data_IF_552382576187
#
_entry.id   IF_552382576187
#
_cell.length_a   1.000
_cell.length_b   1.000
_cell.length_c   1.000
_cell.angle_alpha   90.00
_cell.angle_beta   90.00
_cell.angle_gamma   90.00
#
_symmetry.space_group_name_H-M   'P 1'
#
loop_
_entity.id
_entity.type
_entity.pdbx_description
1 polymer ?
#
# COMPACT_ATOMS: atom_id res chain seq x y z
N UNK A 1 21.46 -29.97 16.99
CA UNK A 1 21.12 -28.25 17.00
C UNK A 1 19.58 -27.93 17.12
N UNK A 2 19.69 -26.60 18.05
CA UNK A 2 18.93 -26.27 18.06
C UNK A 2 17.51 -25.09 17.40
N UNK A 3 17.04 -25.90 16.44
CA UNK A 3 15.94 -24.83 15.67
C UNK A 3 15.31 -24.14 16.82
N UNK A 4 15.45 -22.97 16.85
CA UNK A 4 14.43 -22.14 17.61
C UNK A 4 13.18 -21.97 16.98
N UNK A 5 12.38 -22.73 17.72
CA UNK A 5 10.81 -22.70 17.69
C UNK A 5 10.50 -21.01 17.43
N UNK A 6 10.95 -20.23 17.45
CA UNK A 6 10.51 -18.96 16.74
C UNK A 6 8.96 -19.20 16.40
N UNK A 7 7.93 -18.79 17.32
CA UNK A 7 6.80 -19.58 16.70
C UNK A 7 6.31 -19.25 15.68
N UNK A 8 6.01 -20.19 14.82
CA UNK A 8 5.48 -20.54 13.39
C UNK A 8 4.77 -18.81 12.81
N UNK A 9 4.09 -18.64 14.17
CA UNK A 9 3.04 -17.10 13.51
C UNK A 9 3.59 -16.10 13.49
N UNK A 10 5.15 -15.91 13.64
CA UNK A 10 5.88 -15.08 13.34
C UNK A 10 6.07 -14.87 11.98
N UNK A 11 6.66 -15.76 11.60
CA UNK A 11 7.05 -16.35 10.26
C UNK A 11 5.35 -15.91 9.45
N UNK A 12 4.51 -16.28 9.42
CA UNK A 12 3.55 -16.12 8.42
C UNK A 12 3.21 -14.24 8.86
N UNK A 13 3.29 -13.60 9.99
CA UNK A 13 3.64 -12.16 10.10
C UNK A 13 4.22 -11.15 9.26
N UNK A 14 5.73 -11.73 9.21
CA UNK A 14 6.91 -11.21 8.25
C UNK A 14 6.60 -11.57 6.86
N UNK A 15 6.08 -12.50 6.72
CA UNK A 15 5.89 -13.32 4.87
C UNK A 15 4.89 -12.43 4.58
N UNK A 16 3.75 -11.66 5.58
CA UNK A 16 2.02 -10.83 5.15
C UNK A 16 2.79 -9.48 5.09
N UNK A 17 4.13 -8.40 5.54
CA UNK A 17 4.63 -7.73 5.40
C UNK A 17 3.47 -6.77 6.23
N UNK A 18 3.03 -7.67 7.93
CA UNK A 18 1.33 -6.68 8.20
C UNK A 18 1.57 -5.49 8.69
N UNK A 19 3.06 -5.37 8.81
CA UNK A 19 3.36 -3.42 9.20
C UNK A 19 2.66 -2.56 8.04
N UNK A 20 2.59 -2.88 6.98
CA UNK A 20 2.23 -2.28 6.26
C UNK A 20 0.73 -1.89 5.89
N UNK A 21 0.46 -2.80 6.62
CA UNK A 21 -1.54 -3.04 6.47
C UNK A 21 -2.24 -1.65 6.84
N UNK A 22 -1.72 -0.94 7.47
CA UNK A 22 -2.69 0.36 8.18
C UNK A 22 -2.25 1.25 6.92
N UNK A 23 -1.53 1.11 6.07
CA UNK A 23 -1.59 1.86 4.62
C UNK A 23 -2.94 1.48 3.44
N UNK A 24 -3.45 -0.12 3.73
CA UNK A 24 -4.46 -0.23 3.12
C UNK A 24 -5.73 0.11 3.57
N UNK A 25 -5.33 0.05 5.01
CA UNK A 25 -6.90 0.26 5.93
C UNK A 25 -7.05 2.01 5.26
N UNK A 26 -6.16 2.77 5.57
CA UNK A 26 -6.23 3.96 4.94
C UNK A 26 -6.56 4.47 3.85
N UNK A 27 -6.19 4.02 2.55
CA UNK A 27 -6.73 3.70 1.41
C UNK A 27 -8.06 3.15 1.07
N UNK A 28 -8.58 2.31 2.10
CA UNK A 28 -9.87 2.15 1.86
C UNK A 28 -10.81 3.32 2.32
N UNK A 29 -10.32 3.81 3.53
CA UNK A 29 -11.26 5.03 4.04
C UNK A 29 -11.16 5.88 3.22
N UNK A 30 -10.22 6.63 2.91
CA UNK A 30 -9.86 7.31 1.46
C UNK A 30 -10.87 7.04 0.30
N UNK A 31 -10.81 5.75 -0.35
CA UNK A 31 -11.73 5.75 -0.95
C UNK A 31 -13.39 5.73 -0.65
N UNK A 32 -13.56 5.41 0.41
CA UNK A 32 -15.27 5.74 0.83
C UNK A 32 -15.30 7.20 1.03
N UNK A 33 -14.48 7.88 1.63
CA UNK A 33 -14.70 9.22 1.69
C UNK A 33 -14.71 10.09 0.26
N UNK A 34 -13.88 9.86 -0.63
CA UNK A 34 -13.89 10.13 -2.16
C UNK A 34 -14.74 9.88 -2.70
N UNK A 35 -15.75 8.71 -2.62
CA UNK A 35 -17.13 8.06 -3.19
C UNK A 35 -18.25 8.80 -2.66
N UNK A 36 -17.64 9.35 -1.68
CA UNK A 36 -19.64 10.45 -1.05
C UNK A 36 -20.59 9.16 -0.57
N UNK A 37 -19.60 7.68 -0.08
CA UNK A 37 -20.36 6.99 0.69
C UNK A 37 -20.77 6.88 1.95
N UNK A 38 -21.42 6.35 2.70
CA UNK A 38 -21.76 5.91 4.18
C UNK A 38 -21.15 4.73 4.03
N UNK A 39 -20.88 4.22 5.64
CA UNK A 39 -20.80 2.52 5.32
C UNK A 39 -21.19 2.38 6.61
N UNK A 40 -22.20 1.44 7.05
CA UNK A 40 -21.99 0.57 8.51
C UNK A 40 -20.70 0.59 9.08
N UNK A 41 -20.73 0.07 10.28
CA UNK A 41 -19.21 -0.33 10.88
C UNK A 41 -19.34 -2.07 9.83
N UNK A 42 -20.24 -2.74 9.93
CA UNK A 42 -19.55 -3.96 9.17
C UNK A 42 -19.40 -4.19 7.86
N UNK A 43 -20.13 -3.45 7.10
CA UNK A 43 -19.78 -3.23 5.91
C UNK A 43 -18.19 -2.66 5.46
N UNK A 44 -17.92 -1.60 6.50
CA UNK A 44 -16.55 -1.57 6.39
C UNK A 44 -15.59 -2.06 7.20
N UNK A 45 -15.60 -2.88 8.03
CA UNK A 45 -15.22 -4.33 8.39
C UNK A 45 -14.73 -5.62 7.50
N UNK A 46 -15.73 -5.68 6.86
CA UNK A 46 -15.45 -6.39 5.67
C UNK A 46 -14.64 -6.22 4.48
N UNK A 47 -14.61 -4.96 4.10
CA UNK A 47 -13.61 -4.63 3.42
C UNK A 47 -12.18 -3.89 3.75
N UNK A 48 -12.03 -4.07 5.25
CA UNK A 48 -10.70 -4.23 5.16
C UNK A 48 -10.70 -5.35 5.54
N UNK A 49 -10.82 -6.04 5.67
CA UNK A 49 -10.52 -7.65 5.98
C UNK A 49 -9.70 -8.26 4.38
N UNK A 50 -11.34 -8.05 3.18
CA UNK A 50 -11.67 -8.45 1.87
C UNK A 50 -10.17 -8.24 1.55
N UNK A 51 -9.89 -6.27 1.50
CA UNK A 51 -8.17 -5.93 1.29
C UNK A 51 -6.66 -6.22 2.35
N UNK A 52 -7.69 -6.20 3.43
CA UNK A 52 -5.96 -6.94 4.04
C UNK A 52 -5.79 -7.90 3.55
N UNK A 53 -6.66 -9.09 3.24
CA UNK A 53 -6.40 -10.64 1.99
C UNK A 53 -5.95 -10.12 1.24
N UNK A 54 -6.35 -9.27 0.24
CA UNK A 54 -5.80 -9.40 -1.20
C UNK A 54 -4.19 -8.62 -1.18
N UNK A 55 -3.87 -7.40 0.07
CA UNK A 55 -2.37 -7.34 0.68
C UNK A 55 -1.42 -8.65 0.73
N UNK A 56 -1.92 -9.26 1.76
CA UNK A 56 -1.15 -10.10 2.29
C UNK A 56 -1.01 -11.31 1.48
N UNK A 57 -1.76 -11.70 0.50
CA UNK A 57 -1.78 -12.59 -0.73
C UNK A 57 -0.80 -12.40 -1.55
N UNK A 58 -0.41 -10.95 -2.03
CA UNK A 58 -0.03 -10.58 -2.89
C UNK A 58 1.66 -10.92 -2.16
N UNK A 59 1.70 -10.40 -0.40
CA UNK A 59 2.95 -10.39 0.08
C UNK A 59 3.32 -11.83 0.01
N UNK A 60 2.93 -13.04 -0.16
CA UNK A 60 3.02 -14.37 -0.18
C UNK A 60 3.14 -15.26 -1.35
N UNK A 61 2.67 -14.49 -2.62
CA UNK A 61 2.46 -14.92 -4.00
C UNK A 61 3.85 -14.10 -4.39
N UNK A 62 4.54 -12.97 -4.09
CA UNK A 62 5.60 -12.20 -3.96
C UNK A 62 7.20 -12.90 -3.86
N UNK A 63 7.27 -13.99 -2.53
CA UNK A 63 7.65 -14.40 -2.17
C UNK A 63 7.65 -15.93 -2.11
N UNK A 64 6.91 -16.42 -2.94
CA UNK A 64 6.39 -17.76 -4.01
C UNK A 64 7.39 -17.71 -5.06
N UNK A 65 6.92 -16.90 -5.83
CA UNK A 65 7.50 -16.44 -6.83
C UNK A 65 9.16 -15.95 -7.11
N UNK A 66 9.26 -15.40 -6.26
CA UNK A 66 10.86 -14.89 -5.79
C UNK A 66 11.28 -15.83 -5.14
N UNK A 67 10.79 -16.90 -5.16
CA UNK A 67 12.02 -18.08 -4.36
C UNK A 67 13.20 -18.78 -4.14
N UNK A 68 13.55 -18.59 -5.89
CA UNK A 68 14.77 -19.04 -6.66
C UNK A 68 15.58 -17.74 -6.80
N UNK A 69 15.57 -16.77 -6.63
CA UNK A 69 16.63 -15.39 -6.73
C UNK A 69 16.24 -15.06 -4.93
N UNK A 70 15.71 -15.68 -3.86
CA UNK A 70 16.07 -15.63 -2.74
C UNK A 70 16.90 -16.70 -2.06
N UNK A 71 16.46 -17.96 -2.82
CA UNK A 71 17.77 -18.91 -2.26
C UNK A 71 19.25 -18.89 -2.69
N UNK A 72 19.23 -17.32 -3.43
CA UNK A 72 20.85 -17.10 -4.02
C UNK A 72 21.25 -15.67 -2.97
N UNK A 73 20.27 -14.92 -2.79
CA UNK A 73 20.54 -13.39 -2.74
C UNK A 73 20.09 -13.61 -0.90
N UNK A 74 19.25 -14.29 -0.37
CA UNK A 74 18.80 -14.49 0.57
C UNK A 74 18.31 -15.81 1.72
N UNK A 75 19.05 -16.66 1.51
CA UNK A 75 19.00 -18.14 1.75
C UNK A 75 18.22 -18.07 3.10
N UNK A 76 18.09 -17.45 4.39
CA UNK A 76 17.61 -16.87 5.48
C UNK A 76 16.05 -16.40 5.23
N UNK A 77 15.45 -16.41 3.74
CA UNK A 77 14.09 -16.28 3.88
C UNK A 77 13.07 -17.62 3.99
N UNK A 78 11.89 -18.01 4.64
CA UNK A 78 11.18 -18.75 4.63
C UNK A 78 11.16 -20.02 3.85
N UNK A 79 10.81 -19.55 2.49
CA UNK A 79 11.07 -20.85 1.40
C UNK A 79 12.05 -21.33 1.25
N UNK A 80 13.17 -20.60 0.75
CA UNK A 80 14.49 -20.99 0.47
C UNK A 80 15.08 -21.58 2.24
N UNK A 81 14.78 -21.45 3.32
CA UNK A 81 15.34 -21.86 4.26
C UNK A 81 14.37 -23.40 4.87
N UNK A 82 13.65 -23.36 3.97
CA UNK A 82 12.46 -24.86 4.38
C UNK A 82 11.75 -24.73 5.09
N UNK A 83 11.13 -23.71 5.59
CA UNK A 83 10.54 -23.49 7.14
C UNK A 83 8.57 -23.45 6.12
N UNK A 84 8.87 -23.06 5.53
CA UNK A 84 7.30 -23.58 4.65
C UNK A 84 7.62 -24.01 3.16
N UNK A 85 7.09 -24.60 2.61
CA UNK A 85 6.67 -25.39 1.39
C UNK A 85 6.68 -24.29 0.05
N UNK A 86 6.94 -24.05 -1.22
CA UNK A 86 6.55 -22.81 -1.46
C UNK A 86 4.99 -22.96 -2.72
N UNK A 87 4.84 -24.67 -2.62
CA UNK A 87 3.02 -25.15 -3.12
C UNK A 87 2.28 -24.52 -1.99
N UNK A 88 3.10 -24.84 -0.89
CA UNK A 88 1.82 -24.10 0.47
C UNK A 88 1.37 -22.53 0.39
N UNK A 89 2.22 -21.69 -0.21
CA UNK A 89 2.58 -20.29 -0.12
C UNK A 89 1.55 -20.42 -1.29
N UNK A 90 1.78 -20.67 -2.19
CA UNK A 90 1.04 -20.42 -3.43
C UNK A 90 -0.20 -20.45 -3.54
N UNK A 91 -0.63 -21.97 -2.27
CA UNK A 91 -1.99 -22.38 -2.30
C UNK A 91 -2.80 -21.57 -1.12
N UNK A 92 -1.90 -20.88 -0.31
CA UNK A 92 -2.56 -20.46 0.79
C UNK A 92 -2.84 -18.54 -0.04
N UNK A 93 -1.69 -17.95 -0.93
CA UNK A 93 -1.85 -17.15 -1.49
C UNK A 93 -3.14 -17.15 -2.63
N UNK A 94 -3.60 -18.04 -3.24
CA UNK A 94 -4.89 -18.16 -3.86
C UNK A 94 -5.96 -17.51 -3.42
N UNK A 95 -6.04 -19.19 -2.33
CA UNK A 95 -7.13 -19.00 -1.74
C UNK A 95 -7.50 -17.98 -0.55
N UNK A 96 -6.67 -16.99 -0.46
CA UNK A 96 -6.73 -15.67 0.26
C UNK A 96 -7.79 -14.49 -0.86
N UNK A 97 -6.63 -14.57 -2.35
CA UNK A 97 -7.34 -14.17 -3.38
C UNK A 97 -8.83 -13.91 -3.83
N UNK A 98 -9.22 -15.35 -3.82
CA UNK A 98 -10.65 -16.09 -3.84
C UNK A 98 -11.43 -15.71 -2.77
N UNK A 99 -10.74 -15.56 -1.22
CA UNK A 99 -11.63 -15.49 -0.02
C UNK A 99 -12.07 -14.03 -0.53
N UNK A 100 -10.93 -13.09 -0.20
CA UNK A 100 -11.09 -11.37 -1.07
C UNK A 100 -12.07 -11.02 -1.44
N UNK A 101 -12.36 -11.88 -3.00
CA UNK A 101 -13.27 -11.66 -3.83
C UNK A 101 -14.65 -12.15 -3.48
N UNK A 102 -14.53 -13.04 -2.64
CA UNK A 102 -15.82 -14.05 -2.44
C UNK A 102 -16.34 -12.92 -0.97
N UNK A 103 -15.90 -12.50 -0.22
CA UNK A 103 -15.94 -11.31 0.89
C UNK A 103 -16.73 -9.92 -0.23
N UNK A 104 -16.08 -9.25 -1.00
CA UNK A 104 -16.71 -8.41 -1.94
C UNK A 104 -17.88 -8.66 -2.55
N UNK A 105 -18.03 -9.74 -3.02
CA UNK A 105 -19.18 -9.90 -3.92
C UNK A 105 -20.15 -10.13 -2.95
N UNK A 106 -20.09 -10.97 -1.23
CA UNK A 106 -20.95 -10.90 -0.75
C UNK A 106 -21.78 -9.53 0.65
N UNK A 107 -20.53 -8.84 0.06
CA UNK A 107 -20.80 -7.04 0.94
C UNK A 107 -20.89 -6.36 0.22
N UNK A 108 -21.26 -5.90 -1.03
CA UNK A 108 -21.36 -5.23 -2.12
C UNK A 108 -22.32 -4.91 -2.01
N UNK A 109 -23.24 -3.89 -1.77
CA UNK A 109 -24.27 -3.52 -1.66
C UNK A 109 -25.18 -2.95 -2.63
N UNK A 110 -24.26 -2.83 -3.81
CA UNK A 110 -24.41 -1.52 -5.02
C UNK A 110 -23.84 -2.00 -5.96
N UNK A 111 -24.05 -2.38 -7.67
CA UNK A 111 -23.30 -2.26 -8.78
C UNK A 111 -22.19 -4.02 -8.25
N UNK A 112 -22.54 -4.94 -7.51
CA UNK A 112 -21.51 -5.95 -7.33
C UNK A 112 -21.03 -6.76 -8.44
N UNK A 113 -21.14 -6.53 -9.56
CA UNK A 113 -20.50 -6.88 -10.78
C UNK A 113 -19.21 -5.99 -11.14
N UNK A 114 -19.48 -4.85 -11.09
CA UNK A 114 -18.09 -3.80 -11.05
C UNK A 114 -17.13 -4.32 -10.45
N UNK A 115 -17.80 -4.36 -8.59
CA UNK A 115 -17.22 -4.50 -7.70
C UNK A 115 -16.43 -5.76 -7.57
N UNK A 116 -16.64 -6.79 -8.13
CA UNK A 116 -16.07 -8.00 -8.71
C UNK A 116 -15.61 -8.29 -9.50
N UNK A 117 -15.79 -7.61 -10.62
CA UNK A 117 -14.98 -7.06 -11.92
C UNK A 117 -13.61 -6.68 -11.90
N UNK A 118 -13.39 -5.26 -10.91
CA UNK A 118 -12.57 -4.67 -9.93
C UNK A 118 -11.40 -5.81 -9.23
N UNK A 119 -12.29 -6.51 -8.53
CA UNK A 119 -11.93 -7.17 -7.66
C UNK A 119 -11.10 -8.55 -8.30
N UNK A 120 -11.39 -9.34 -9.13
CA UNK A 120 -10.73 -9.38 -9.98
C UNK A 120 -9.51 -8.94 -10.77
N UNK A 121 -9.64 -7.77 -11.37
CA UNK A 121 -8.41 -7.24 -12.25
C UNK A 121 -7.43 -6.67 -11.35
N UNK A 122 -7.63 -6.48 -9.83
CA UNK A 122 -6.72 -6.70 -9.06
C UNK A 122 -6.21 -7.87 -8.33
N UNK A 123 -6.93 -8.72 -8.22
CA UNK A 123 -6.21 -9.79 -8.43
C UNK A 123 -5.33 -10.58 -9.74
N UNK A 124 -5.56 -10.50 -11.15
CA UNK A 124 -4.77 -10.43 -11.74
C UNK A 124 -3.61 -9.40 -11.73
N UNK A 125 -3.76 -8.39 -11.48
CA UNK A 125 -2.29 -7.68 -11.59
C UNK A 125 -1.41 -7.76 -10.05
N UNK A 126 -2.15 -8.18 -9.06
CA UNK A 126 -1.47 -8.40 -8.37
C UNK A 126 -0.37 -9.84 -8.66
N UNK A 127 -0.70 -10.74 -9.83
CA UNK A 127 -0.24 -11.86 -9.87
C UNK A 127 0.52 -11.69 -10.78
N UNK A 128 0.52 -10.68 -11.77
CA UNK A 128 0.79 -10.39 -12.63
C UNK A 128 2.26 -9.90 -12.31
N UNK A 129 1.94 -8.79 -11.43
CA UNK A 129 3.16 -8.55 -10.95
C UNK A 129 4.24 -9.02 -9.98
N UNK A 130 3.69 -9.58 -9.47
CA UNK A 130 4.81 -10.39 -8.61
C UNK A 130 5.33 -11.58 -9.66
N UNK A 131 4.68 -12.31 -10.79
CA UNK A 131 5.46 -13.05 -11.89
C UNK A 131 6.55 -12.38 -12.43
N UNK A 132 6.33 -11.05 -12.76
CA UNK A 132 7.22 -10.36 -14.40
C UNK A 132 7.74 -9.13 -13.33
N UNK A 133 7.80 -8.62 -12.41
CA UNK A 133 8.39 -7.58 -12.02
C UNK A 133 9.32 -7.20 -12.23
N UNK A 134 10.94 -8.09 -11.94
CA UNK A 134 12.07 -8.20 -12.55
C UNK A 134 12.54 -7.67 -13.70
N UNK A 135 11.46 -8.66 -14.20
CA UNK A 135 11.41 -8.27 -15.92
C UNK A 135 10.95 -7.63 -16.71
N UNK A 136 10.27 -7.01 -15.97
CA UNK A 136 9.33 -5.36 -15.99
C UNK A 136 10.05 -4.33 -16.17
N UNK A 137 10.64 -3.32 -16.72
CA UNK A 137 10.68 -1.79 -16.64
C UNK A 137 9.44 -0.62 -15.92
N UNK A 138 8.25 -1.34 -16.41
CA UNK A 138 7.49 -1.27 -15.41
C UNK A 138 6.45 -1.44 -14.29
N UNK A 139 7.44 -1.96 -13.91
CA UNK A 139 6.61 -2.75 -12.51
C UNK A 139 6.63 -1.46 -11.41
N UNK A 140 6.75 -0.62 -11.25
CA UNK A 140 6.63 0.61 -10.93
C UNK A 140 4.98 1.22 -10.82
N UNK A 141 4.82 0.78 -11.90
CA UNK A 141 3.41 1.50 -12.39
C UNK A 141 2.34 0.45 -11.80
N UNK A 142 2.71 -1.17 -12.32
CA UNK A 142 1.94 -2.27 -11.70
C UNK A 142 1.47 -2.36 -10.14
N UNK A 143 2.45 -2.46 -9.55
CA UNK A 143 2.48 -2.38 -7.94
C UNK A 143 1.84 -1.01 -7.61
N UNK A 144 2.12 0.26 -8.32
CA UNK A 144 0.78 1.29 -8.11
C UNK A 144 -0.52 0.96 -8.44
N UNK A 145 -0.79 0.24 -9.69
CA UNK A 145 -2.10 -0.30 -9.96
C UNK A 145 -2.90 -0.87 -8.98
N UNK A 146 -1.84 -1.65 -8.04
CA UNK A 146 -2.72 -2.18 -7.45
C UNK A 146 -3.44 -1.53 -6.16
N UNK A 147 -2.37 -0.29 -6.01
CA UNK A 147 -3.35 0.94 -4.90
C UNK A 147 -4.52 1.76 -5.84
N UNK A 148 -4.16 1.55 -6.70
CA UNK A 148 -5.61 1.95 -7.95
C UNK A 148 -7.01 1.46 -7.78
N UNK A 149 -6.36 0.14 -7.75
CA UNK A 149 -7.52 -0.82 -8.26
C UNK A 149 -8.15 -0.72 -6.99
N UNK A 150 -7.49 -1.09 -5.61
CA UNK A 150 -8.30 -0.77 -4.45
C UNK A 150 -8.86 0.40 -3.94
N UNK A 151 -8.84 1.74 -4.33
CA UNK A 151 -10.09 2.98 -4.51
C UNK A 151 -10.54 2.90 -5.57
N UNK A 152 -10.99 2.08 -6.86
CA UNK A 152 -11.39 1.71 -7.55
C UNK A 152 -12.34 0.51 -7.31
N UNK A 153 -12.47 -0.44 -6.74
CA UNK A 153 -12.87 -1.55 -5.96
C UNK A 153 -13.40 -1.28 -5.05
N UNK A 154 -13.01 -0.13 -4.18
CA UNK A 154 -13.87 0.17 -2.75
C UNK A 154 -14.89 1.22 -3.28
N UNK A 155 -14.61 1.96 -4.28
CA UNK A 155 -15.80 2.77 -4.85
C UNK A 155 -17.12 2.18 -5.43
N UNK A 156 -16.69 1.39 -6.64
CA UNK A 156 -17.68 0.07 -6.91
C UNK A 156 -18.39 -0.39 -6.07
N UNK A 157 -17.54 -1.15 -4.80
CA UNK A 157 -18.55 -1.49 -3.90
C UNK A 157 -19.25 -0.94 -3.11
N UNK A 158 -18.92 0.18 -2.87
CA UNK A 158 -19.91 1.27 -1.76
C UNK A 158 -20.92 2.04 -2.30
N UNK A 159 -20.46 2.93 -3.69
CA UNK A 159 -21.43 3.42 -4.70
C UNK A 159 -21.65 2.93 -5.93
N UNK A 160 -20.76 1.93 -6.87
CA UNK A 160 -21.89 1.45 -7.72
C UNK A 160 -20.67 2.19 -9.10
N UNK A 161 -19.76 3.12 -8.67
CA UNK A 161 -19.40 3.66 -9.81
C UNK A 161 -17.78 4.21 -8.98
N UNK A 162 -16.88 4.69 -10.06
CA UNK A 162 -15.35 5.57 -9.45
C UNK A 162 -15.88 7.20 -9.77
N UNK A 163 -16.04 7.89 -8.63
CA UNK A 163 -16.56 9.28 -9.12
C UNK A 163 -15.07 10.45 -9.33
N UNK A 164 -15.42 10.87 -9.61
CA UNK A 164 -14.16 12.13 -10.39
C UNK A 164 -13.43 12.35 -9.23
N UNK A 165 -13.12 12.69 -7.52
CA UNK A 165 -12.75 12.78 -6.81
C UNK A 165 -11.89 11.58 -6.47
N UNK A 166 -12.76 10.40 -6.53
CA UNK A 166 -11.68 9.19 -6.28
C UNK A 166 -10.81 8.56 -7.63
N UNK A 167 -11.23 8.99 -8.50
CA UNK A 167 -10.13 8.43 -9.41
C UNK A 167 -8.94 9.58 -9.46
N UNK A 168 -9.25 10.89 -9.14
CA UNK A 168 -8.41 11.88 -8.94
C UNK A 168 -7.74 11.41 -7.83
N UNK A 169 -8.03 11.27 -6.93
CA UNK A 169 -7.24 10.53 -5.49
C UNK A 169 -6.29 9.51 -5.92
N UNK A 170 -6.98 8.53 -6.63
CA UNK A 170 -6.04 7.25 -7.15
C UNK A 170 -4.73 7.69 -8.02
N UNK A 171 -5.23 8.68 -8.60
CA UNK A 171 -4.35 9.16 -9.74
C UNK A 171 -3.06 9.51 -8.61
N UNK A 172 -3.33 10.93 -8.05
CA UNK A 172 -2.25 10.89 -7.21
C UNK A 172 -1.75 10.15 -6.27
N UNK A 173 -2.08 9.48 -5.93
CA UNK A 173 -1.50 7.67 -4.54
C UNK A 173 -0.90 7.50 -6.08
N UNK A 174 -1.25 7.49 -7.41
CA UNK A 174 0.33 6.57 -8.26
C UNK A 174 0.98 7.02 -8.29
N UNK A 175 0.97 8.51 -8.76
CA UNK A 175 2.20 9.41 -8.70
C UNK A 175 2.91 9.60 -7.47
N UNK A 176 2.29 9.71 -6.64
CA UNK A 176 3.45 9.52 -4.98
C UNK A 176 4.25 8.26 -5.10
N UNK A 177 3.42 7.15 -5.65
CA UNK A 177 3.87 5.70 -5.83
C UNK A 177 5.34 5.69 -6.68
N UNK A 178 4.84 5.66 -8.01
CA UNK A 178 5.83 6.16 -8.21
C UNK A 178 7.23 6.66 -8.33
N UNK A 179 7.06 7.86 -7.21
CA UNK A 179 8.34 8.59 -7.26
C UNK A 179 8.68 7.67 -5.82
N UNK A 180 8.31 7.18 -4.88
CA UNK A 180 8.62 5.81 -3.89
C UNK A 180 9.09 4.71 -4.23
N UNK A 181 8.69 4.22 -5.26
CA UNK A 181 9.15 3.28 -5.46
C UNK A 181 10.35 3.11 -6.91
N UNK A 182 10.55 4.24 -7.46
CA UNK A 182 11.85 4.72 -8.08
C UNK A 182 12.62 4.91 -6.74
N UNK A 183 13.10 5.32 -6.07
CA UNK A 183 14.07 5.52 -4.53
C UNK A 183 13.99 3.81 -3.98
N UNK A 184 12.71 3.37 -4.30
CA UNK A 184 12.87 1.68 -3.53
C UNK A 184 13.97 0.95 -4.41
N UNK A 185 13.75 1.12 -5.69
CA UNK A 185 14.69 0.67 -7.08
C UNK A 185 16.23 0.61 -6.70
N UNK A 186 16.52 1.88 -6.49
CA UNK A 186 17.81 2.18 -6.32
C UNK A 186 18.67 1.84 -5.05
N UNK A 187 17.86 1.59 -4.05
CA UNK A 187 18.57 0.61 -3.00
C UNK A 187 19.37 -0.41 -2.58
N UNK A 188 19.80 -0.76 -3.75
CA UNK A 188 21.28 -1.71 -4.07
C UNK A 188 22.14 -0.72 -5.35
N UNK A 189 21.69 0.69 -5.55
CA UNK A 189 22.51 1.13 -6.04
C UNK A 189 23.35 2.39 -5.37
N UNK A 190 24.70 2.63 -5.31
CA UNK A 190 25.71 3.06 -4.65
C UNK A 190 25.68 4.82 -4.70
N UNK A 191 24.90 5.43 -6.15
CA UNK A 191 25.21 6.66 -6.31
C UNK A 191 23.33 6.90 -7.25
N UNK A 192 22.83 8.11 -6.63
CA UNK A 192 21.52 9.14 -7.53
C UNK A 192 21.68 9.26 -8.47
N UNK A 193 21.42 8.30 -9.72
CA UNK A 193 21.47 8.62 -11.01
C UNK A 193 20.38 10.04 -11.83
N UNK A 194 19.59 9.55 -10.98
CA UNK A 194 18.65 11.07 -11.59
C UNK A 194 17.77 11.10 -10.86
N UNK A 195 17.16 12.21 -9.65
CA UNK A 195 16.27 13.23 -9.18
C UNK A 195 14.83 13.20 -9.51
N UNK A 196 14.65 13.68 -10.60
CA UNK A 196 13.53 14.06 -11.34
C UNK A 196 12.06 13.37 -10.71
N UNK A 197 12.22 12.17 -10.76
CA UNK A 197 10.77 11.43 -10.12
C UNK A 197 10.57 11.37 -8.68
N UNK A 198 11.44 12.18 -7.91
CA UNK A 198 10.82 12.52 -6.54
C UNK A 198 9.73 13.62 -6.98
N UNK A 199 10.03 14.57 -7.92
CA UNK A 199 8.63 15.38 -8.40
C UNK A 199 7.40 14.91 -8.37
N UNK A 200 7.12 13.52 -8.87
CA UNK A 200 6.01 13.02 -8.13
C UNK A 200 5.71 12.98 -6.82
N UNK A 201 6.41 13.04 -5.89
CA UNK A 201 6.12 12.80 -4.78
C UNK A 201 5.38 14.11 -3.95
N UNK A 202 5.64 14.71 -4.96
CA UNK A 202 4.88 16.48 -4.64
C UNK A 202 3.45 16.71 -5.59
N UNK A 203 3.06 15.70 -6.29
CA UNK A 203 1.53 15.95 -6.93
C UNK A 203 0.79 15.91 -5.62
N UNK A 204 0.50 15.30 -4.46
CA UNK A 204 -0.34 15.30 -3.76
C UNK A 204 -1.11 16.79 -2.73
N UNK A 205 0.41 17.35 -3.02
CA UNK A 205 0.09 19.25 -2.42
C UNK A 205 -0.45 19.79 -3.29
N UNK A 206 0.27 19.49 -4.62
CA UNK A 206 -0.53 20.57 -6.21
C UNK A 206 -2.11 20.36 -5.89
N UNK A 207 -2.55 18.89 -5.73
CA UNK A 207 -4.18 18.49 -5.82
C UNK A 207 -4.47 19.15 -4.74
N UNK A 208 -4.03 19.37 -3.80
CA UNK A 208 -4.73 19.23 -2.29
C UNK A 208 -4.65 20.74 -1.72
N UNK A 209 -3.93 21.54 -2.51
CA UNK A 209 -4.00 22.72 -1.92
C UNK A 209 -5.04 23.45 -2.18
N UNK A 210 -5.57 23.63 -3.35
CA UNK A 210 -7.12 24.48 -3.54
C UNK A 210 -8.01 24.34 -2.42
N UNK A 211 -8.10 23.04 -1.81
CA UNK A 211 -9.08 22.73 -0.91
C UNK A 211 -8.80 22.67 0.39
N UNK A 212 -7.79 22.34 0.94
CA UNK A 212 -6.98 22.27 2.30
C UNK A 212 -6.94 23.67 3.18
N UNK A 213 -6.30 24.60 2.20
CA UNK A 213 -6.12 26.11 2.66
C UNK A 213 -6.95 26.85 3.39
N UNK A 214 -8.31 26.14 2.77
CA UNK A 214 -9.29 27.05 3.54
C UNK A 214 -9.60 26.68 4.89
N UNK A 215 -8.86 25.65 5.56
CA UNK A 215 -9.01 25.46 7.15
C UNK A 215 -8.13 25.28 7.48
N UNK A 216 -7.67 24.91 8.86
CA UNK A 216 -6.63 25.45 9.91
C UNK A 216 -6.50 23.79 9.49
N UNK A 217 -7.50 23.00 10.18
CA UNK A 217 -6.81 21.67 10.30
C UNK A 217 -6.42 21.59 8.96
N UNK A 218 -7.47 21.41 7.44
CA UNK A 218 -6.72 21.14 6.32
C UNK A 218 -4.88 21.73 6.08
N UNK A 219 -4.35 22.76 6.70
CA UNK A 219 -3.57 23.70 6.69
C UNK A 219 -2.13 22.77 7.31
N UNK A 220 -2.78 22.63 8.49
CA UNK A 220 -1.42 21.50 9.40
C UNK A 220 -1.87 20.27 9.05
N UNK A 221 -2.60 19.44 7.91
CA UNK A 221 -2.28 18.67 7.73
C UNK A 221 -1.18 18.09 6.75
N UNK A 222 -1.30 19.49 5.78
CA UNK A 222 -1.14 19.65 4.57
C UNK A 222 0.46 20.08 4.85
N UNK A 223 0.85 20.89 6.16
CA UNK A 223 1.96 21.15 6.43
C UNK A 223 2.98 20.07 7.13
N UNK A 224 1.99 19.44 8.06
CA UNK A 224 2.83 18.21 8.39
C UNK A 224 3.54 17.29 7.75
N UNK A 225 2.63 16.74 6.21
CA UNK A 225 3.10 15.46 5.33
C UNK A 225 4.00 16.31 4.22
N UNK A 226 4.07 17.71 4.18
CA UNK A 226 5.25 18.10 3.24
C UNK A 226 6.22 18.27 4.13
N UNK A 227 6.71 18.38 5.44
CA UNK A 227 7.34 17.94 6.16
C UNK A 227 7.98 16.98 6.10
N UNK A 228 6.81 15.87 6.55
CA UNK A 228 7.21 14.09 6.30
C UNK A 228 8.25 14.20 5.08
N UNK A 229 7.42 14.34 3.83
CA UNK A 229 8.20 14.26 2.55
C UNK A 229 9.70 14.82 2.42
N UNK A 230 9.89 16.03 3.05
CA UNK A 230 11.01 16.85 2.91
C UNK A 230 12.22 15.73 4.20
N UNK A 231 11.66 15.50 5.21
CA UNK A 231 12.06 14.66 6.24
C UNK A 231 12.78 13.27 5.40
N UNK A 232 11.98 12.57 4.76
CA UNK A 232 12.44 11.53 4.19
C UNK A 232 13.59 11.71 2.45
N UNK A 233 13.22 12.69 1.82
CA UNK A 233 14.31 13.27 1.02
C UNK A 233 15.52 13.55 1.64
N UNK A 234 15.41 13.78 2.96
CA UNK A 234 16.69 14.46 3.04
C UNK A 234 17.55 13.34 3.50
N UNK A 235 17.13 12.06 3.82
CA UNK A 235 17.91 11.07 3.82
C UNK A 235 18.51 10.18 2.37
N UNK A 236 18.34 10.94 1.54
CA UNK A 236 18.60 10.78 0.02
C UNK A 236 19.59 11.59 -0.50
N UNK A 237 19.29 13.31 -0.07
CA UNK A 237 20.19 13.87 -0.50
C UNK A 237 21.65 14.21 0.41
N UNK A 238 21.82 13.89 1.67
CA UNK A 238 22.67 14.87 2.59
C UNK A 238 23.81 13.47 2.62
N UNK A 239 24.60 14.24 2.22
CA UNK A 239 26.37 13.79 1.63
C UNK A 239 27.26 12.99 2.78
N UNK A 240 27.02 11.91 2.86
CA UNK A 240 27.63 11.07 4.05
C UNK A 240 26.50 10.60 4.90
N UNK A 241 25.13 10.88 5.04
CA UNK A 241 24.02 9.87 5.53
C UNK A 241 22.89 8.77 4.55
N UNK A 242 23.58 9.04 3.42
CA UNK A 242 22.33 8.38 2.59
C UNK A 242 21.98 7.12 3.41
N UNK A 243 20.51 7.23 3.35
CA UNK A 243 19.79 6.10 3.94
C UNK A 243 18.39 6.24 3.11
N UNK A 244 18.67 4.92 1.62
CA UNK A 244 17.64 4.61 1.53
C UNK A 244 16.76 3.51 1.66
N UNK A 245 16.69 2.88 2.33
CA UNK A 245 15.54 1.94 3.32
C UNK A 245 14.88 2.50 4.00
N UNK A 246 15.72 3.61 5.03
CA UNK A 246 15.08 4.39 5.94
C UNK A 246 14.00 5.77 4.81
N UNK A 247 14.87 6.03 4.00
CA UNK A 247 13.51 6.84 2.71
C UNK A 247 12.15 5.90 2.60
N UNK A 248 12.81 4.85 2.21
CA UNK A 248 11.39 3.99 1.41
C UNK A 248 10.32 4.03 2.51
N UNK A 249 10.97 3.10 3.97
CA UNK A 249 9.71 2.94 5.28
C UNK A 249 9.20 4.32 5.60
N UNK A 250 9.95 5.47 4.99
CA UNK A 250 9.21 7.11 5.57
C UNK A 250 8.13 7.09 4.50
N UNK A 251 8.23 6.88 3.25
CA UNK A 251 7.42 7.23 2.62
C UNK A 251 6.27 6.08 2.31
N UNK A 252 6.18 4.63 2.75
CA UNK A 252 5.23 3.56 2.83
C UNK A 252 4.46 4.43 3.90
N UNK A 253 4.88 4.72 4.80
CA UNK A 253 3.80 5.49 5.92
C UNK A 253 3.57 6.51 5.39
N UNK A 254 3.87 7.55 4.84
CA UNK A 254 3.79 8.13 4.12
C UNK A 254 2.32 8.70 3.38
N UNK A 255 2.10 7.28 2.87
CA UNK A 255 0.71 7.01 1.88
C UNK A 255 -0.30 7.62 3.29
N UNK A 256 -0.18 7.19 4.17
CA UNK A 256 -1.51 7.11 5.38
C UNK A 256 -1.30 8.68 5.60
N UNK A 257 -0.41 9.36 5.13
CA UNK A 257 -0.84 10.58 5.14
C UNK A 257 -1.38 11.17 3.86
N UNK A 258 -1.19 10.97 2.70
CA UNK A 258 -1.85 11.29 1.64
C UNK A 258 -3.16 11.12 1.56
N UNK A 259 -3.80 9.66 2.28
CA UNK A 259 -5.03 9.17 2.78
C UNK A 259 -5.62 10.64 3.57
N UNK A 260 -5.01 11.32 4.07
CA UNK A 260 -4.91 12.01 4.94
C UNK A 260 -6.00 13.10 4.42
N UNK A 261 -4.95 13.51 4.03
CA UNK A 261 -4.34 14.78 3.07
C UNK A 261 -5.70 14.75 2.29
N UNK A 262 -6.51 13.91 1.40
CA UNK A 262 -7.41 13.49 0.49
C UNK A 262 -8.85 13.73 0.98
N UNK A 263 -8.79 12.80 2.25
CA UNK A 263 -9.82 12.93 3.31
C UNK A 263 -9.78 14.24 4.03
N UNK A 264 -9.15 15.13 4.66
CA UNK A 264 -8.95 16.39 4.77
C UNK A 264 -9.72 17.26 3.30
N UNK A 265 -9.38 17.18 2.41
CA UNK A 265 -9.48 17.60 1.15
C UNK A 265 -11.29 17.40 1.06
N UNK A 266 -11.61 16.80 1.44
CA UNK A 266 -13.27 16.66 1.56
C UNK A 266 -13.72 17.08 2.60
N UNK A 267 -13.57 18.19 3.22
CA UNK A 267 -13.99 18.57 4.21
C UNK A 267 -14.38 17.60 5.89
N UNK A 268 -13.88 16.35 5.89
CA UNK A 268 -13.62 15.78 7.06
C UNK A 268 -12.30 15.23 7.59
N UNK A 269 -12.52 16.34 8.26
CA UNK A 269 -10.95 16.10 9.51
C UNK A 269 -11.07 15.29 10.32
N UNK A 270 -12.31 14.83 11.07
CA UNK A 270 -12.23 13.35 11.93
C UNK A 270 -11.49 12.19 11.27
N UNK A 271 -12.43 12.34 9.86
CA UNK A 271 -12.13 10.94 9.52
C UNK A 271 -10.71 10.85 8.83
N UNK A 272 -9.67 11.41 8.54
CA UNK A 272 -8.39 12.20 8.48
C UNK A 272 -7.54 11.92 9.83
N UNK A 273 -8.15 12.10 10.87
CA UNK A 273 -7.37 11.45 12.38
C UNK A 273 -7.12 9.69 12.05
N UNK A 274 -8.09 9.40 11.37
CA UNK A 274 -7.85 7.93 11.60
C UNK A 274 -7.71 7.77 10.67
N UNK A 275 -6.45 7.89 9.70
CA UNK A 275 -5.38 8.15 8.15
C UNK A 275 -4.39 8.82 8.85
N UNK A 276 -4.24 9.48 9.85
CA UNK A 276 -3.10 9.85 10.85
C UNK A 276 -2.64 9.10 11.65
N UNK A 277 -3.57 8.14 12.61
CA UNK A 277 -3.63 7.04 13.05
C UNK A 277 -2.63 5.79 12.39
N UNK A 278 -3.23 5.81 11.13
CA UNK A 278 -2.45 4.53 10.52
C UNK A 278 -1.43 4.66 9.93
N UNK A 279 -0.63 6.32 10.06
CA UNK A 279 0.78 6.18 9.81
C UNK A 279 1.63 6.36 10.76
N UNK A 280 1.13 6.40 12.19
CA UNK A 280 1.48 6.21 13.72
C UNK A 280 1.45 4.54 13.46
N UNK A 281 0.48 4.01 13.57
CA UNK A 281 0.68 2.16 13.55
C UNK A 281 1.45 2.29 12.41
N UNK A 282 1.60 1.94 11.22
CA UNK A 282 2.56 1.66 10.60
C UNK A 282 4.32 1.92 11.19
N UNK A 283 4.43 3.00 11.36
CA UNK A 283 5.72 3.59 11.53
C UNK A 283 6.01 2.75 12.80
N UNK A 284 5.32 2.31 14.25
CA UNK A 284 5.39 1.71 15.30
C UNK A 284 5.41 -0.08 14.70
N UNK A 285 4.79 -0.32 13.75
CA UNK A 285 4.85 -1.76 13.49
C UNK A 285 5.64 -2.26 12.55
N UNK A 286 6.09 -1.30 11.71
CA UNK A 286 7.66 -1.41 10.87
C UNK A 286 8.83 -1.43 12.06
N UNK A 287 8.90 -1.14 13.44
CA UNK A 287 9.78 -0.97 14.48
C UNK A 287 9.89 -2.82 14.91
N UNK A 288 8.82 -3.43 14.43
CA UNK A 288 8.74 -4.84 14.96
C UNK A 288 8.80 -6.01 13.75
N UNK A 289 8.05 -5.95 12.72
CA UNK A 289 8.31 -6.37 11.42
C UNK A 289 8.57 -5.41 10.21
N UNK A 290 10.07 -5.43 9.86
CA UNK A 290 10.14 -5.00 8.83
C UNK A 290 9.45 -5.04 7.43
N UNK A 291 9.05 -4.12 6.92
CA UNK A 291 7.92 -3.31 6.24
C UNK A 291 8.12 -3.98 4.66
N UNK A 292 10.13 -4.39 4.54
CA UNK A 292 10.81 -4.03 2.76
C UNK A 292 11.42 -5.50 2.94
#
# INVERSE_FOLDING_TARGET
MNHERGGSWRVYLRLGRVSNLPTVWTNVLAAVVLSGASLDAGALAALLVALSLFYTAGMYLNDAFDREVDARERPERPIPSGAIGAVAVFGLGYAMLAAAILILAATSTRGSWKAVLSALALAAVIVYYDARHKRDPLSPLWMGLCRVLIYVTVGFAVAGRASGPLIGGALVLLSYLIGLTYVAKQETLSEYRNLWPLAFLFAPFVYAAPTLLGSAAGALIYAGFLAWVCYAISWLVRKGRVNIPRAVISFIAGISLLDALLIAGRGQPAAAAWAIGGFVLTLALQRYVRGT
#
